data_IF_670654867438
#
_entry.id   IF_670654867438
#
_cell.length_a   1.000
_cell.length_b   1.000
_cell.length_c   1.000
_cell.angle_alpha   90.00
_cell.angle_beta   90.00
_cell.angle_gamma   90.00
#
_symmetry.space_group_name_H-M   'P 1'
#
loop_
_entity.id
_entity.type
_entity.pdbx_description
1 polymer ?
#
# COMPACT_ATOMS: atom_id res chain seq x y z
N UNK A 1 36.30 -11.26 6.49
CA UNK A 1 35.20 -11.79 5.38
C UNK A 1 33.79 -11.81 5.70
N UNK A 2 33.67 -12.97 6.63
CA UNK A 2 32.33 -13.56 7.14
C UNK A 2 31.47 -12.57 7.90
N UNK A 3 32.35 -11.50 8.74
CA UNK A 3 31.27 -10.63 10.08
C UNK A 3 31.20 -9.40 9.37
N UNK A 4 31.71 -9.20 7.66
CA UNK A 4 31.33 -8.08 6.57
C UNK A 4 30.23 -8.63 6.10
N UNK A 5 30.18 -10.05 5.79
CA UNK A 5 29.28 -10.46 5.15
C UNK A 5 27.41 -10.56 6.11
N UNK A 6 27.75 -10.96 7.20
CA UNK A 6 26.51 -10.77 8.04
C UNK A 6 25.89 -9.34 8.64
N UNK A 7 27.19 -8.20 8.54
CA UNK A 7 27.29 -6.81 8.22
C UNK A 7 25.93 -6.10 7.49
N UNK A 8 26.71 -6.50 5.97
CA UNK A 8 25.65 -6.68 5.10
C UNK A 8 24.22 -6.94 4.83
N UNK A 9 24.28 -8.50 5.41
CA UNK A 9 23.08 -8.90 5.67
C UNK A 9 22.05 -8.16 6.22
N UNK A 10 22.42 -7.67 7.33
CA UNK A 10 21.80 -6.72 8.59
C UNK A 10 21.15 -5.48 7.63
N UNK A 11 22.02 -4.91 7.20
CA UNK A 11 22.17 -3.46 6.48
C UNK A 11 20.59 -4.05 5.02
N UNK A 12 20.63 -4.98 4.66
CA UNK A 12 20.03 -5.39 3.40
C UNK A 12 18.66 -5.39 4.21
N UNK A 13 18.77 -6.57 5.41
CA UNK A 13 17.19 -6.54 6.03
C UNK A 13 16.49 -5.24 6.62
N UNK A 14 17.54 -4.46 6.96
CA UNK A 14 17.12 -3.03 7.38
C UNK A 14 16.53 -1.92 6.51
N UNK A 15 16.79 -2.37 4.94
CA UNK A 15 16.67 -1.79 4.08
C UNK A 15 15.41 -2.35 3.21
N UNK A 16 15.05 -3.62 3.50
CA UNK A 16 14.00 -4.27 3.44
C UNK A 16 12.88 -3.47 3.60
N UNK A 17 13.21 -3.87 4.94
CA UNK A 17 11.99 -3.56 6.08
C UNK A 17 11.08 -2.07 5.92
N UNK A 18 12.66 -1.06 5.65
CA UNK A 18 12.29 0.06 5.29
C UNK A 18 11.13 0.01 3.96
N UNK A 19 11.75 -0.44 3.04
CA UNK A 19 11.13 -0.51 1.63
C UNK A 19 9.89 -0.77 2.00
N UNK A 20 9.23 -1.67 2.69
CA UNK A 20 8.04 -2.28 2.94
C UNK A 20 7.40 -1.62 3.75
N UNK A 21 7.36 -0.86 4.78
CA UNK A 21 6.78 0.10 5.37
C UNK A 21 6.66 1.14 4.84
N UNK A 22 7.50 1.69 3.52
CA UNK A 22 7.36 2.86 2.45
C UNK A 22 5.63 2.32 1.74
N UNK A 23 5.85 1.13 1.26
CA UNK A 23 4.42 0.59 0.57
C UNK A 23 3.45 0.07 1.18
N UNK A 24 3.82 -0.35 2.60
CA UNK A 24 2.49 0.16 3.27
C UNK A 24 1.67 1.49 3.70
N UNK A 25 2.70 2.31 3.79
CA UNK A 25 2.28 3.75 4.06
C UNK A 25 1.30 4.44 2.62
N UNK A 26 1.87 3.94 1.27
CA UNK A 26 1.23 3.94 -0.10
C UNK A 26 0.05 3.48 -0.17
N UNK A 27 -0.17 2.25 0.06
CA UNK A 27 -1.24 1.28 0.46
C UNK A 27 -2.13 2.15 1.33
N UNK A 28 -1.66 2.65 2.96
CA UNK A 28 -2.82 3.22 3.27
C UNK A 28 -3.12 4.54 2.85
N UNK A 29 -2.23 5.31 2.18
CA UNK A 29 -2.72 6.68 1.51
C UNK A 29 -3.91 6.04 0.73
N UNK A 30 -3.59 5.28 -0.14
CA UNK A 30 -4.67 4.94 -1.49
C UNK A 30 -6.09 4.96 -0.99
N UNK A 31 -6.07 3.43 0.28
CA UNK A 31 -6.82 3.21 0.89
C UNK A 31 -7.86 4.26 1.45
N UNK A 32 -7.25 5.23 2.06
CA UNK A 32 -8.05 6.39 2.81
C UNK A 32 -8.60 7.63 1.44
N UNK A 33 -7.15 7.77 -0.17
CA UNK A 33 -8.44 8.22 -0.70
C UNK A 33 -9.48 7.58 -1.27
N UNK A 34 -9.60 6.48 -1.51
CA UNK A 34 -10.87 5.75 -2.05
C UNK A 34 -12.11 6.10 -0.69
N UNK A 35 -12.01 6.21 0.32
CA UNK A 35 -12.44 6.49 1.49
C UNK A 35 -13.38 7.80 1.29
N UNK A 36 -12.23 8.52 0.99
CA UNK A 36 -12.67 10.21 0.94
C UNK A 36 -13.53 10.39 -0.31
N UNK A 37 -12.95 9.43 -1.76
CA UNK A 37 -13.99 9.94 -2.63
C UNK A 37 -15.29 9.21 -2.77
N UNK A 38 -15.23 8.27 -1.52
CA UNK A 38 -17.12 7.27 -1.58
C UNK A 38 -17.65 8.25 -0.38
N UNK A 39 -16.93 8.62 0.48
CA UNK A 39 -17.60 9.55 1.29
C UNK A 39 -18.54 10.73 0.53
N UNK A 40 -17.52 11.88 0.11
CA UNK A 40 -17.62 13.01 -1.02
C UNK A 40 -18.92 12.41 -1.98
N UNK A 41 -18.93 11.37 -2.60
CA UNK A 41 -20.16 10.91 -3.78
C UNK A 41 -21.20 10.85 -2.96
N UNK A 42 -21.77 10.10 -1.61
CA UNK A 42 -22.71 10.35 -1.23
C UNK A 42 -23.18 11.67 -0.75
N UNK A 43 -22.43 12.60 0.08
CA UNK A 43 -22.24 13.95 0.27
C UNK A 43 -23.00 14.64 -1.23
N UNK A 44 -22.83 14.47 -2.11
CA UNK A 44 -23.29 14.79 -3.63
C UNK A 44 -24.61 14.52 -3.73
N UNK A 45 -24.43 13.09 -3.43
CA UNK A 45 -26.01 12.44 -3.75
C UNK A 45 -27.35 13.13 -3.03
N UNK A 46 -26.48 13.00 -1.79
CA UNK A 46 -27.22 13.62 -0.83
C UNK A 46 -28.09 15.56 -0.61
N UNK A 47 -26.77 15.64 -1.55
CA UNK A 47 -26.99 17.63 -1.98
C UNK A 47 -28.14 17.50 -2.87
N UNK A 48 -27.98 16.76 -3.62
CA UNK A 48 -28.74 16.49 -5.03
C UNK A 48 -30.42 15.99 -4.74
N UNK A 49 -30.36 14.86 -3.68
CA UNK A 49 -31.75 14.76 -2.99
C UNK A 49 -32.38 15.75 -2.74
N UNK A 50 -31.96 16.56 -1.94
CA UNK A 50 -32.38 18.06 -1.31
C UNK A 50 -32.59 18.94 -1.72
N UNK A 51 -32.04 18.97 -3.05
CA UNK A 51 -32.14 20.25 -4.22
C UNK A 51 -33.57 20.02 -4.77
N UNK A 52 -33.68 18.65 -5.23
CA UNK A 52 -34.48 17.78 -5.95
C UNK A 52 -36.00 17.93 -5.27
N UNK A 53 -35.97 17.68 -4.28
CA UNK A 53 -36.98 18.08 -3.22
C UNK A 53 -37.59 19.36 -2.66
N UNK A 54 -36.45 20.12 -2.36
CA UNK A 54 -37.09 22.15 -2.28
C UNK A 54 -37.16 22.60 -3.42
N UNK A 55 -37.11 21.52 -5.14
CA UNK A 55 -37.39 22.43 -6.27
C UNK A 55 -36.18 23.28 -6.91
N UNK A 56 -35.26 23.12 -5.82
CA UNK A 56 -34.29 24.19 -5.98
C UNK A 56 -32.95 23.99 -7.43
N UNK A 57 -33.89 22.11 -7.66
CA UNK A 57 -33.11 21.57 -8.65
C UNK A 57 -34.14 21.53 -10.14
N UNK A 58 -34.13 21.56 -11.32
CA UNK A 58 -35.04 21.04 -12.24
C UNK A 58 -34.50 19.72 -12.63
N UNK A 59 -35.60 18.77 -13.51
CA UNK A 59 -35.63 17.83 -13.96
C UNK A 59 -34.41 17.02 -15.08
N UNK A 60 -34.10 18.16 -15.48
CA UNK A 60 -32.84 18.09 -16.59
C UNK A 60 -31.47 18.91 -15.99
N UNK A 61 -31.38 19.44 -14.77
CA UNK A 61 -30.10 19.02 -13.96
C UNK A 61 -29.95 18.27 -13.47
N UNK A 62 -31.16 17.03 -13.22
CA UNK A 62 -31.13 15.96 -12.74
C UNK A 62 -30.37 15.04 -13.30
N UNK A 63 -30.12 14.90 -14.82
CA UNK A 63 -29.35 14.25 -15.82
C UNK A 63 -28.32 14.51 -15.85
N UNK A 64 -27.70 15.79 -15.54
CA UNK A 64 -26.26 16.17 -15.52
C UNK A 64 -25.66 15.69 -14.15
N UNK A 65 -26.19 15.78 -12.70
CA UNK A 65 -26.59 15.61 -11.34
C UNK A 65 -25.78 14.08 -11.78
N UNK A 66 -26.55 12.87 -12.19
CA UNK A 66 -26.37 11.61 -12.38
C UNK A 66 -25.48 11.59 -13.15
N UNK A 67 -25.11 12.27 -14.01
CA UNK A 67 -23.76 11.93 -15.47
C UNK A 67 -22.34 12.42 -13.90
N UNK A 68 -22.34 13.15 -13.18
CA UNK A 68 -21.92 13.88 -12.70
C UNK A 68 -21.19 12.73 -11.47
N UNK A 69 -21.98 11.77 -11.03
CA UNK A 69 -21.96 11.22 -10.53
C UNK A 69 -22.13 9.92 -10.50
N UNK A 70 -22.20 9.68 -11.62
CA UNK A 70 -21.09 8.44 -12.37
C UNK A 70 -20.32 8.70 -12.98
N UNK A 71 -19.45 9.29 -13.26
CA UNK A 71 -17.86 9.87 -13.42
C UNK A 71 -17.18 9.91 -11.92
N UNK A 72 -17.80 10.05 -11.07
CA UNK A 72 -17.36 9.73 -9.55
C UNK A 72 -17.38 8.57 -9.14
N UNK A 73 -17.77 7.15 -9.35
CA UNK A 73 -18.09 5.85 -9.42
C UNK A 73 -16.97 5.23 -10.31
N UNK A 74 -16.81 6.19 -11.43
CA UNK A 74 -15.75 5.29 -12.95
C UNK A 74 -14.58 5.80 -12.13
N UNK A 75 -14.24 7.07 -11.09
CA UNK A 75 -12.75 7.34 -10.76
C UNK A 75 -12.88 6.18 -9.27
N UNK A 76 -13.72 5.94 -8.78
CA UNK A 76 -13.58 5.16 -7.45
C UNK A 76 -13.30 3.24 -7.90
N UNK A 77 -13.42 3.51 -9.17
CA UNK A 77 -13.62 2.08 -9.63
C UNK A 77 -11.73 1.87 -9.99
N UNK A 78 -11.14 2.84 -11.06
CA UNK A 78 -9.78 3.56 -11.42
C UNK A 78 -8.81 3.61 -10.22
N UNK A 79 -9.40 4.41 -8.60
CA UNK A 79 -8.63 4.16 -7.29
C UNK A 79 -8.94 2.65 -6.94
N UNK A 80 -9.50 1.91 -6.77
CA UNK A 80 -9.82 0.26 -6.50
C UNK A 80 -8.47 -0.78 -7.53
N UNK A 81 -8.27 0.11 -8.71
CA UNK A 81 -6.82 -0.82 -9.21
C UNK A 81 -5.96 -0.21 -8.93
N UNK A 82 -5.89 1.23 -8.15
CA UNK A 82 -4.59 1.34 -7.70
C UNK A 82 -4.61 0.95 -6.34
N UNK A 83 -5.51 0.78 -5.73
CA UNK A 83 -5.53 0.37 -4.42
C UNK A 83 -4.85 -1.36 -4.47
N UNK A 84 -4.97 -2.06 -5.50
CA UNK A 84 -4.63 -3.56 -6.27
C UNK A 84 -3.80 -3.68 -6.60
N UNK A 85 -2.94 -2.45 -7.61
CA UNK A 85 -1.57 -2.63 -8.06
C UNK A 85 -0.59 -2.37 -6.85
N UNK A 86 -1.12 -1.40 -5.56
CA UNK A 86 -0.37 -1.42 -4.51
C UNK A 86 -0.28 -2.22 -3.58
N UNK A 87 -1.31 -3.00 -3.05
CA UNK A 87 -1.62 -4.57 -2.71
C UNK A 87 0.11 -5.29 -3.11
N UNK A 88 -0.04 -5.38 -4.79
CA UNK A 88 0.79 -5.98 -5.26
C UNK A 88 2.42 -5.63 -4.99
N UNK A 89 2.80 -4.31 -4.80
CA UNK A 89 3.99 -3.86 -4.23
C UNK A 89 4.29 -4.11 -3.06
N UNK A 90 3.29 -3.93 -2.16
CA UNK A 90 3.84 -4.48 -0.75
C UNK A 90 4.00 -6.14 -0.38
N UNK A 91 3.08 -7.16 -1.49
CA UNK A 91 3.53 -8.10 -1.47
C UNK A 91 4.94 -8.64 -1.96
N UNK A 92 5.52 -7.76 -2.98
CA UNK A 92 6.39 -7.99 -3.58
C UNK A 92 7.74 -7.27 -2.35
N UNK A 93 7.38 -6.19 -1.81
CA UNK A 93 8.35 -6.13 -0.76
C UNK A 93 8.54 -6.82 0.55
N UNK A 94 7.35 -7.44 0.99
CA UNK A 94 7.51 -8.50 1.93
C UNK A 94 8.09 -9.90 1.94
N UNK A 95 8.57 -9.99 -0.09
CA UNK A 95 9.40 -11.35 -0.14
C UNK A 95 10.60 -10.94 -0.26
N UNK A 96 11.26 -9.80 0.04
CA UNK A 96 12.52 -9.36 -0.27
C UNK A 96 12.65 -8.79 0.89
N UNK A 97 11.74 -8.78 2.30
CA UNK A 97 12.24 -9.00 3.47
C UNK A 97 12.18 -10.39 3.68
N UNK A 98 11.81 -11.27 3.68
CA UNK A 98 11.30 -12.61 3.89
C UNK A 98 13.23 -13.07 3.24
N UNK A 99 13.04 -12.87 1.83
CA UNK A 99 14.46 -12.85 1.70
C UNK A 99 15.99 -12.59 2.12
N UNK A 100 15.71 -11.60 2.60
CA UNK A 100 16.79 -10.68 3.23
C UNK A 100 16.94 -11.11 4.57
N UNK A 101 15.80 -11.56 5.05
CA UNK A 101 15.89 -12.40 6.47
C UNK A 101 16.85 -13.65 6.21
N UNK A 102 16.23 -14.56 5.69
CA UNK A 102 16.96 -15.75 5.70
C UNK A 102 18.07 -15.19 5.13
N UNK A 103 19.06 -14.59 3.90
CA UNK A 103 19.98 -14.57 3.53
C UNK A 103 21.02 -14.08 5.45
N UNK A 104 20.31 -13.13 6.03
CA UNK A 104 20.69 -12.85 7.43
C UNK A 104 20.38 -13.83 7.84
N UNK A 105 20.00 -14.96 8.49
CA UNK A 105 20.28 -15.97 9.34
C UNK A 105 21.38 -16.92 8.74
N UNK A 106 21.23 -16.83 7.32
CA UNK A 106 22.51 -18.12 7.17
C UNK A 106 23.78 -17.24 7.10
N UNK A 107 24.07 -15.90 6.74
CA UNK A 107 25.53 -15.39 7.13
C UNK A 107 25.55 -15.46 8.93
N UNK A 108 24.64 -15.70 9.50
CA UNK A 108 24.91 -15.36 11.22
C UNK A 108 25.14 -17.20 11.44
N UNK A 109 24.48 -18.23 10.73
CA UNK A 109 24.87 -19.31 11.04
C UNK A 109 26.52 -19.33 10.41
N UNK A 110 26.73 -18.98 9.22
CA UNK A 110 27.51 -19.41 8.65
C UNK A 110 29.20 -18.68 9.55
N UNK A 111 28.61 -17.17 10.17
CA UNK A 111 30.22 -16.49 11.11
C UNK A 111 29.74 -17.75 12.11
N UNK A 112 28.87 -18.02 13.00
CA UNK A 112 28.85 -19.05 14.16
C UNK A 112 29.66 -20.31 13.95
N UNK A 113 29.31 -20.84 12.98
CA UNK A 113 29.90 -22.10 12.55
C UNK A 113 31.61 -21.84 12.13
N UNK A 114 31.96 -21.07 11.81
CA UNK A 114 33.38 -20.22 11.76
C UNK A 114 33.80 -19.86 13.35
N UNK A 115 33.42 -19.25 13.89
CA UNK A 115 33.89 -19.20 14.75
C UNK A 115 34.52 -20.40 16.10
N UNK A 116 32.95 -20.85 16.02
CA UNK A 116 33.09 -22.55 16.70
C UNK A 116 34.39 -23.59 16.55
N UNK A 117 34.63 -23.43 14.86
CA UNK A 117 35.70 -23.94 14.28
C UNK A 117 36.87 -23.07 14.97
N UNK A 118 37.17 -22.11 14.76
CA UNK A 118 38.29 -21.39 15.40
C UNK A 118 38.18 -22.05 17.09
N UNK A 119 37.26 -21.58 17.75
CA UNK A 119 37.43 -22.25 19.23
C UNK A 119 38.21 -24.05 19.43
N UNK A 120 37.56 -24.77 18.49
CA UNK A 120 38.02 -26.02 18.16
C UNK A 120 39.40 -26.75 17.90
N UNK A 121 39.94 -25.45 17.78
CA UNK A 121 41.63 -25.62 17.34
C UNK A 121 42.75 -25.32 18.19
#
# INVERSE_FOLDING_TARGET
MRQRAEEEAKNAFAEAQRALRLEEKKLAEEEDMLERMVEDRKRRREEYSRKLASGEMKVTDQSSANRFLDRMKEKEVEQKDRIEAQREQVRRAEKEVKKAQDALIEATQALKALQKHKENW
#
